data_IF_902108520702
#
_entry.id   IF_902108520702
#
_cell.length_a   1.000
_cell.length_b   1.000
_cell.length_c   1.000
_cell.angle_alpha   90.00
_cell.angle_beta   90.00
_cell.angle_gamma   90.00
#
_symmetry.space_group_name_H-M   'P 1'
#
loop_
_entity.id
_entity.type
_entity.pdbx_description
1 polymer ?
#
# COMPACT_ATOMS: atom_id res chain seq x y z
N UNK A 1 -0.75 18.30 5.75
CA UNK A 1 -0.34 17.82 4.15
C UNK A 1 -0.96 16.26 3.72
N UNK A 2 -2.00 16.09 3.12
CA UNK A 2 -3.07 14.94 3.07
C UNK A 2 -2.68 13.76 3.48
N UNK A 3 -2.87 13.24 3.78
CA UNK A 3 -2.36 11.63 4.33
C UNK A 3 -2.33 10.60 3.02
N UNK A 4 -3.12 11.25 1.80
CA UNK A 4 -2.85 10.48 0.76
C UNK A 4 -1.70 10.83 -0.24
N UNK A 5 -0.69 11.95 -0.14
CA UNK A 5 0.06 12.09 -0.73
C UNK A 5 1.66 11.79 -0.38
N UNK A 6 1.46 10.80 1.30
CA UNK A 6 2.51 10.33 1.95
C UNK A 6 3.13 9.41 1.19
N UNK A 7 4.14 9.00 1.59
CA UNK A 7 5.51 8.13 0.52
C UNK A 7 4.75 6.63 1.02
N UNK A 8 4.64 5.64 0.04
CA UNK A 8 4.79 4.13 0.73
C UNK A 8 6.11 3.68 -0.23
N UNK A 9 6.43 3.14 0.69
CA UNK A 9 7.45 2.15 -0.11
C UNK A 9 7.07 0.79 -0.84
N UNK A 10 7.88 0.37 -2.22
CA UNK A 10 7.28 -0.22 -3.11
C UNK A 10 8.53 -1.38 -3.37
N UNK A 11 7.78 -2.77 -3.04
CA UNK A 11 9.24 -3.88 -3.03
C UNK A 11 8.55 -4.56 -4.55
N UNK A 12 9.71 -5.10 -5.05
CA UNK A 12 9.87 -5.60 -6.40
C UNK A 12 9.28 -7.17 -5.56
N UNK A 13 9.06 -8.34 -6.64
CA UNK A 13 9.46 -9.44 -6.41
C UNK A 13 10.11 -10.45 -5.60
N UNK A 14 11.58 -9.62 -6.12
CA UNK A 14 12.63 -10.23 -4.83
C UNK A 14 12.78 -9.45 -3.82
N UNK A 15 11.62 -8.74 -2.91
CA UNK A 15 11.31 -8.10 -1.80
C UNK A 15 12.45 -7.26 -1.54
N UNK A 16 13.13 -6.28 -2.66
CA UNK A 16 14.14 -5.41 -2.96
C UNK A 16 13.19 -4.10 -3.28
N UNK A 17 13.65 -2.90 -2.12
CA UNK A 17 13.13 -1.78 -2.67
C UNK A 17 13.22 -1.12 -3.76
N UNK A 18 12.19 -0.58 -4.81
CA UNK A 18 12.05 -0.19 -5.80
C UNK A 18 12.36 1.14 -6.23
N UNK A 19 11.08 1.74 -5.40
CA UNK A 19 10.24 3.20 -5.53
C UNK A 19 9.87 3.70 -4.37
N UNK A 20 9.25 4.79 -4.13
CA UNK A 20 8.27 5.10 -3.29
C UNK A 20 6.97 5.57 -4.13
N UNK A 21 5.80 5.39 -3.39
CA UNK A 21 4.76 5.86 -4.31
C UNK A 21 4.12 6.32 -3.62
N UNK A 22 3.18 7.50 -3.66
CA UNK A 22 1.99 8.00 -2.82
C UNK A 22 0.74 6.73 -2.32
N UNK A 23 0.56 7.06 -0.79
CA UNK A 23 -0.66 6.26 -0.63
C UNK A 23 -1.92 6.15 -1.67
N UNK A 24 -1.98 7.03 -2.27
CA UNK A 24 -3.12 6.72 -3.17
C UNK A 24 -2.75 5.93 -4.39
N UNK A 25 -2.07 6.06 -4.70
CA UNK A 25 -0.93 4.87 -5.95
C UNK A 25 -0.90 3.51 -5.36
N UNK A 26 -0.40 3.77 -4.27
CA UNK A 26 -0.33 2.45 -3.42
C UNK A 26 -1.74 1.76 -3.50
N UNK A 27 -2.74 2.31 -2.78
CA UNK A 27 -4.28 1.79 -2.88
C UNK A 27 -4.57 1.89 -3.81
N UNK A 28 -4.55 2.30 -4.96
CA UNK A 28 -5.11 1.65 -6.32
C UNK A 28 -4.74 0.55 -6.50
N UNK A 29 -3.21 0.23 -6.74
CA UNK A 29 -2.71 -0.99 -6.92
C UNK A 29 -2.98 -2.41 -6.09
N UNK A 30 -3.46 -1.54 -4.77
CA UNK A 30 -3.74 -2.66 -3.81
C UNK A 30 -4.95 -3.30 -4.41
N UNK A 31 -6.40 -2.75 -4.38
CA UNK A 31 -7.26 -2.80 -4.80
C UNK A 31 -7.91 -3.35 -6.50
N UNK A 32 -6.67 -2.78 -7.26
CA UNK A 32 -6.80 -3.78 -8.50
C UNK A 32 -5.93 -5.28 -8.32
N UNK A 33 -5.54 -5.33 -7.26
CA UNK A 33 -5.24 -6.81 -7.02
C UNK A 33 -3.65 -6.61 -7.90
N UNK A 34 -2.81 -5.69 -8.03
CA UNK A 34 -1.49 -5.84 -8.59
C UNK A 34 -0.05 -5.38 -7.76
N UNK A 35 -0.78 -5.13 -5.95
CA UNK A 35 0.64 -5.35 -4.99
C UNK A 35 -0.48 -5.61 -3.88
N UNK A 36 0.70 -6.04 -2.91
CA UNK A 36 -0.11 -6.56 -1.37
C UNK A 36 0.36 -5.88 -0.50
N UNK A 37 -0.23 -5.33 0.54
CA UNK A 37 0.53 -4.79 1.95
C UNK A 37 1.53 -5.77 2.29
N UNK A 38 2.55 -5.20 3.22
CA UNK A 38 3.58 -5.90 4.20
C UNK A 38 3.46 -5.46 4.80
N UNK A 39 3.61 -5.96 6.46
CA UNK A 39 3.21 -5.77 7.50
C UNK A 39 4.51 -5.53 7.79
N UNK A 40 4.70 -5.66 9.39
CA UNK A 40 6.41 -5.52 10.43
C UNK A 40 7.07 -6.80 10.58
N UNK A 41 5.89 -8.17 10.37
CA UNK A 41 6.03 -9.43 10.24
C UNK A 41 6.17 -9.94 9.13
N UNK A 42 6.56 -9.35 8.14
CA UNK A 42 6.64 -9.68 6.49
C UNK A 42 5.52 -10.64 6.10
N UNK A 43 4.63 -10.34 6.60
CA UNK A 43 3.45 -10.82 5.87
C UNK A 43 2.60 -9.53 4.83
N UNK A 44 1.98 -10.60 4.23
CA UNK A 44 1.50 -10.13 2.73
C UNK A 44 0.23 -10.36 2.61
N UNK A 45 -0.69 -9.00 2.60
CA UNK A 45 -2.40 -9.50 2.52
C UNK A 45 -2.76 -8.53 1.32
N UNK A 46 -3.96 -9.11 0.71
CA UNK A 46 -4.40 -8.03 -0.32
C UNK A 46 -5.26 -7.04 0.38
N UNK A 47 -6.02 -6.65 -0.73
CA UNK A 47 -7.19 -5.63 -0.51
C UNK A 47 -7.95 -6.15 0.68
N UNK A 48 -8.46 -7.29 0.43
CA UNK A 48 -9.91 -7.46 1.30
C UNK A 48 -9.01 -8.06 2.81
N UNK A 49 -8.01 -8.94 2.67
CA UNK A 49 -7.70 -9.20 4.13
C UNK A 49 -7.01 -8.20 4.97
N UNK A 50 -6.40 -7.05 4.42
CA UNK A 50 -5.61 -5.99 4.45
C UNK A 50 -7.06 -4.91 5.19
N UNK A 51 -8.03 -4.96 4.49
CA UNK A 51 -9.22 -3.50 4.82
C UNK A 51 -9.98 -4.35 6.47
N UNK A 52 -9.99 -6.18 6.66
CA UNK A 52 -10.22 -6.65 7.83
C UNK A 52 -9.11 -6.19 9.07
N UNK A 53 -8.08 -6.68 8.58
CA UNK A 53 -6.55 -6.39 9.73
C UNK A 53 -6.56 -5.15 9.97
N UNK A 54 -7.09 -3.59 9.22
CA UNK A 54 -7.08 -2.75 9.83
C UNK A 54 -8.14 -2.15 10.68
N UNK A 55 -9.44 -3.17 10.00
CA UNK A 55 -10.49 -2.55 11.38
C UNK A 55 -10.12 -3.03 12.87
N UNK A 56 -9.32 -4.19 12.83
CA UNK A 56 -8.82 -4.96 13.76
C UNK A 56 -7.74 -3.96 14.60
N UNK A 57 -6.84 -3.41 13.73
CA UNK A 57 -5.71 -2.33 14.33
C UNK A 57 -6.08 -1.41 14.68
N UNK A 58 -7.49 -0.68 14.94
CA UNK A 58 -8.05 0.44 15.38
C UNK A 58 -7.33 1.06 16.52
N UNK A 59 -6.97 0.20 17.43
CA UNK A 59 -6.12 0.76 18.83
C UNK A 59 -4.54 0.97 18.92
N UNK A 60 -4.10 0.76 17.45
CA UNK A 60 -2.84 1.65 17.38
C UNK A 60 -2.79 3.10 16.34
N UNK A 61 -2.05 3.91 17.39
CA UNK A 61 -1.79 5.27 16.97
C UNK A 61 -1.39 5.57 15.32
N UNK A 62 -1.89 4.41 14.40
CA UNK A 62 -1.07 4.57 12.86
C UNK A 62 -1.66 5.41 12.19
N UNK A 63 -1.66 6.30 11.00
CA UNK A 63 -2.21 6.66 10.54
C UNK A 63 -3.41 5.94 9.50
N UNK A 64 -4.40 6.44 9.08
CA UNK A 64 -5.74 5.61 8.85
C UNK A 64 -6.41 6.64 7.77
N UNK A 65 -6.62 5.54 6.59
CA UNK A 65 -7.33 6.71 5.56
C UNK A 65 -9.10 6.08 6.29
N UNK A 66 -10.04 7.39 6.42
CA UNK A 66 -11.34 7.67 6.57
C UNK A 66 -12.07 7.24 5.12
N UNK A 67 -12.51 6.26 4.70
CA UNK A 67 -13.73 6.28 3.51
C UNK A 67 -15.32 5.93 4.24
N UNK A 68 -16.29 6.71 3.61
CA UNK A 68 -17.61 6.79 4.22
C UNK A 68 -17.94 5.26 4.71
N UNK A 69 -17.39 4.46 4.27
CA UNK A 69 -17.68 2.91 4.77
C UNK A 69 -16.40 2.07 6.18
N UNK A 70 -15.53 2.43 5.70
CA UNK A 70 -14.19 1.51 6.16
C UNK A 70 -13.29 2.64 6.59
N UNK A 71 -12.42 2.26 7.79
CA UNK A 71 -11.39 3.04 8.13
C UNK A 71 -9.94 1.83 7.49
N UNK A 72 -9.49 2.14 6.73
CA UNK A 72 -8.03 1.71 6.10
C UNK A 72 -7.10 2.24 6.66
N UNK A 73 -6.50 1.26 7.48
CA UNK A 73 -4.78 1.64 7.78
C UNK A 73 -3.83 2.27 6.51
N UNK A 74 -3.11 3.21 6.62
CA UNK A 74 -2.48 3.37 5.10
C UNK A 74 -1.10 2.29 5.57
N UNK A 75 -1.03 2.26 4.27
CA UNK A 75 -0.13 0.60 3.99
C UNK A 75 1.20 1.76 3.48
N UNK A 76 2.40 1.40 4.53
CA UNK A 76 3.58 1.69 5.11
C UNK A 76 4.30 1.51 3.33
N UNK A 77 4.24 -0.15 3.28
CA UNK A 77 4.85 -1.08 2.51
C UNK A 77 4.28 -1.41 1.62
N UNK A 78 4.25 -1.85 0.05
CA UNK A 78 3.30 -2.96 -0.87
C UNK A 78 4.54 -3.36 -1.32
N UNK A 79 4.60 -4.70 -1.64
CA UNK A 79 4.81 -6.13 -2.63
C UNK A 79 4.30 -6.04 -3.80
N UNK A 80 4.58 -5.55 -5.64
CA UNK A 80 4.10 -5.61 -6.41
C UNK A 80 3.89 -6.95 -7.12
N UNK A 81 3.12 -7.92 -7.02
CA UNK A 81 2.49 -9.21 -7.39
C UNK A 81 2.79 -9.26 -9.55
N UNK A 82 2.53 -8.29 -9.72
CA UNK A 82 2.46 -8.02 -11.61
C UNK A 82 3.39 -7.22 -11.13
N UNK A 83 5.02 -7.73 -11.81
CA UNK A 83 5.93 -6.37 -12.20
C UNK A 83 5.96 -6.06 -13.92
N UNK A 84 4.47 -5.26 -13.86
CA UNK A 84 4.08 -4.43 -14.79
C UNK A 84 5.05 -3.08 -14.67
N UNK A 85 5.91 -3.48 -15.66
CA UNK A 85 7.02 -2.18 -15.86
C UNK A 85 6.36 -1.07 -15.61
N UNK A 86 6.51 -0.59 -14.38
CA UNK A 86 5.72 0.67 -14.18
C UNK A 86 6.47 1.91 -15.28
N UNK A 87 5.89 2.79 -15.84
CA UNK A 87 5.86 3.31 -16.78
C UNK A 87 6.94 4.62 -16.72
N UNK A 88 8.39 3.91 -17.49
CA UNK A 88 9.85 4.90 -16.93
C UNK A 88 9.38 6.03 -17.19
N UNK A 89 9.43 7.06 -16.29
CA UNK A 89 9.64 7.97 -16.07
C UNK A 89 10.23 8.80 -17.25
N UNK A 90 9.63 9.53 -18.48
CA UNK A 90 10.19 10.17 -19.52
C UNK A 90 10.36 11.45 -18.95
N UNK A 91 11.51 11.88 -18.62
CA UNK A 91 11.88 13.45 -18.24
C UNK A 91 11.61 13.75 -20.04
N UNK A 92 10.99 14.77 -20.20
CA UNK A 92 10.89 15.82 -21.16
C UNK A 92 11.62 16.86 -20.67
#
# INVERSE_FOLDING_TARGET
MSKLNAGTLVLNRSWTAVQICSVKRAMSLLYQGHAKVVDADYKAYDFDDWSQVSQEMIFNPTDFICTPTLKLRIPRVIALLIYDKLPKRQVS
#
